data_IF_197145292898
#
_entry.id   IF_197145292898
#
_cell.length_a   1.000
_cell.length_b   1.000
_cell.length_c   1.000
_cell.angle_alpha   90.00
_cell.angle_beta   90.00
_cell.angle_gamma   90.00
#
_symmetry.space_group_name_H-M   'P 1'
#
loop_
_entity.id
_entity.type
_entity.pdbx_description
1 polymer ?
#
# COMPACT_ATOMS: atom_id res chain seq x y z
N UNK A 1 5.50 3.65 37.50
CA UNK A 1 5.17 2.84 36.36
C UNK A 1 5.31 3.94 34.92
N UNK A 2 5.86 3.38 33.58
CA UNK A 2 5.43 4.00 32.47
C UNK A 2 4.31 3.85 31.99
N UNK A 3 4.15 5.00 31.51
CA UNK A 3 2.30 5.02 31.07
C UNK A 3 1.94 4.80 29.69
N UNK A 4 2.87 4.53 28.97
CA UNK A 4 3.22 4.06 27.53
C UNK A 4 4.49 3.00 27.31
N UNK A 5 4.13 2.63 26.47
CA UNK A 5 5.41 1.61 25.67
C UNK A 5 5.56 2.21 24.46
N UNK A 6 6.60 2.45 23.34
CA UNK A 6 6.81 2.78 22.37
C UNK A 6 6.86 1.21 21.06
N UNK A 7 6.23 1.87 20.08
CA UNK A 7 6.11 0.96 18.57
C UNK A 7 7.30 0.43 17.78
N UNK A 8 7.82 0.60 17.74
CA UNK A 8 9.57 0.75 17.64
C UNK A 8 10.76 0.40 18.09
N UNK A 9 11.19 0.25 17.34
CA UNK A 9 12.94 -0.51 18.89
C UNK A 9 13.94 0.29 18.76
N UNK A 10 14.04 1.07 18.00
CA UNK A 10 14.95 2.47 17.91
C UNK A 10 14.16 3.63 18.48
N UNK A 11 13.14 3.80 19.00
CA UNK A 11 12.64 4.69 19.98
C UNK A 11 12.76 4.04 21.93
N UNK A 12 13.14 2.23 21.64
CA UNK A 12 12.98 1.43 22.58
C UNK A 12 13.75 2.19 23.88
N UNK A 13 13.42 2.32 24.99
CA UNK A 13 14.84 2.42 25.99
C UNK A 13 15.39 0.92 26.29
N UNK A 14 16.66 0.87 25.92
CA UNK A 14 17.57 0.14 25.95
C UNK A 14 17.43 -0.46 27.40
N UNK A 15 17.56 -1.79 27.93
CA UNK A 15 17.87 -2.82 28.93
C UNK A 15 19.35 -3.31 28.87
N UNK A 16 19.77 -3.41 30.22
CA UNK A 16 21.04 -4.43 29.93
C UNK A 16 20.51 -5.56 30.76
N UNK A 17 20.64 -6.64 30.24
CA UNK A 17 21.04 -7.70 31.56
C UNK A 17 21.40 -7.80 32.97
N UNK A 18 21.38 -8.17 33.83
CA UNK A 18 22.10 -8.28 34.98
C UNK A 18 21.66 -9.09 36.07
N UNK A 19 22.06 -9.60 37.71
CA UNK A 19 21.55 -9.99 38.34
C UNK A 19 22.00 -9.08 39.64
N UNK A 20 20.86 -9.04 40.64
CA UNK A 20 19.33 -9.91 40.56
C UNK A 20 18.98 -9.14 39.28
N UNK A 21 17.51 -10.15 38.85
CA UNK A 21 16.68 -9.58 37.25
C UNK A 21 16.50 -8.39 37.59
N UNK A 22 16.07 -7.74 36.41
CA UNK A 22 15.24 -6.56 36.56
C UNK A 22 13.54 -7.14 36.69
N UNK A 23 12.92 -6.40 37.71
CA UNK A 23 11.82 -6.40 38.13
C UNK A 23 10.56 -5.12 37.71
N UNK A 24 9.60 -5.43 37.42
CA UNK A 24 8.43 -4.36 37.05
C UNK A 24 8.71 -3.88 35.79
N UNK A 25 8.92 -4.93 34.68
CA UNK A 25 8.91 -4.92 32.88
C UNK A 25 7.24 -4.64 32.44
N UNK A 26 7.36 -3.60 33.07
CA UNK A 26 5.80 -3.66 32.07
C UNK A 26 5.72 -3.25 30.28
N UNK A 27 5.37 -3.85 29.43
CA UNK A 27 4.70 -3.47 28.39
C UNK A 27 3.27 -3.02 28.13
N UNK A 28 3.22 -1.68 27.65
CA UNK A 28 1.89 -1.09 27.31
C UNK A 28 1.61 -0.75 26.46
N UNK A 29 0.73 -1.73 25.52
CA UNK A 29 -0.07 -1.28 24.45
C UNK A 29 -0.78 -0.05 24.12
N UNK A 30 0.10 0.62 23.44
CA UNK A 30 -0.95 1.48 22.88
C UNK A 30 -1.10 1.30 21.22
N UNK A 31 -2.22 1.63 20.98
CA UNK A 31 -2.08 0.80 19.25
C UNK A 31 -1.95 2.39 18.28
N UNK A 32 -1.61 2.87 18.56
CA UNK A 32 -1.03 4.90 18.67
C UNK A 32 -3.01 4.56 17.41
N UNK A 33 -2.17 5.89 16.66
CA UNK A 33 -3.53 6.79 16.13
C UNK A 33 -3.80 5.17 15.26
N UNK A 34 -4.99 5.56 14.40
CA UNK A 34 -6.05 4.71 13.20
C UNK A 34 -6.16 5.63 12.53
N UNK A 35 -6.29 4.91 11.16
CA UNK A 35 -7.25 5.37 9.51
C UNK A 35 -8.00 4.06 9.10
N UNK A 36 -9.26 4.44 9.19
CA UNK A 36 -10.20 3.39 8.71
C UNK A 36 -10.82 3.52 7.02
N UNK A 37 -11.47 2.85 6.31
CA UNK A 37 -12.29 3.32 5.73
C UNK A 37 -13.19 1.72 4.99
N UNK A 38 -13.31 1.73 3.89
CA UNK A 38 -13.49 0.55 2.76
C UNK A 38 -13.16 0.47 1.37
N UNK A 39 -12.54 -0.40 0.92
CA UNK A 39 -12.71 -1.19 -0.67
C UNK A 39 -13.64 -1.53 -0.85
N UNK A 40 -14.02 -0.98 -2.17
CA UNK A 40 -14.97 -2.06 -2.78
C UNK A 40 -14.79 -2.01 -4.15
N UNK A 41 -15.05 -3.36 -4.81
CA UNK A 41 -14.49 -3.62 -6.40
C UNK A 41 -15.60 -2.72 -7.53
N UNK A 42 -15.14 -2.84 -8.18
CA UNK A 42 -15.96 -2.26 -9.92
C UNK A 42 -17.02 -2.56 -10.00
N UNK A 43 -17.88 -3.87 -9.33
CA UNK A 43 -19.03 -4.64 -9.18
C UNK A 43 -20.05 -3.86 -8.44
N UNK A 44 -19.15 -3.03 -6.86
CA UNK A 44 -19.85 -2.69 -5.75
C UNK A 44 -19.78 -3.82 -4.83
N UNK A 45 -18.81 -4.97 -5.12
CA UNK A 45 -18.97 -6.13 -4.09
C UNK A 45 -17.31 -5.50 -3.15
N UNK A 46 -17.87 -5.96 -1.65
CA UNK A 46 -16.42 -5.90 -0.37
C UNK A 46 -15.33 -6.66 -1.70
N UNK A 47 -14.40 -5.58 -1.40
CA UNK A 47 -12.81 -5.96 -2.00
C UNK A 47 -12.13 -6.58 -0.51
N UNK A 48 -11.72 -8.03 -0.80
CA UNK A 48 -11.21 -8.47 0.21
C UNK A 48 -9.84 -8.62 0.74
N UNK A 49 -8.75 -8.59 1.59
CA UNK A 49 -7.47 -8.97 1.02
C UNK A 49 -6.74 -8.24 0.42
N UNK A 50 -6.99 -6.78 0.23
CA UNK A 50 -6.50 -5.84 -0.21
C UNK A 50 -5.67 -5.33 0.64
N UNK A 51 -4.25 -4.67 0.24
CA UNK A 51 -3.14 -4.27 1.48
C UNK A 51 -3.69 -2.64 1.30
N UNK A 52 -3.69 -1.98 2.18
CA UNK A 52 -4.11 -0.65 2.12
C UNK A 52 -2.89 0.26 3.29
N UNK A 53 -2.54 1.40 2.25
CA UNK A 53 -0.77 1.19 2.79
C UNK A 53 -1.16 3.19 3.62
N UNK A 54 -0.87 3.32 4.82
CA UNK A 54 -0.65 4.76 5.47
C UNK A 54 0.82 4.98 5.19
N UNK A 55 1.06 6.17 4.55
CA UNK A 55 2.62 6.75 4.85
C UNK A 55 2.73 8.26 4.78
N UNK A 56 3.82 8.21 5.61
CA UNK A 56 4.04 9.58 5.97
C UNK A 56 5.33 9.81 5.37
N UNK A 57 5.41 10.67 4.14
CA UNK A 57 6.63 10.93 3.37
C UNK A 57 8.06 11.79 4.15
N UNK A 58 7.24 12.17 5.14
CA UNK A 58 7.86 13.97 6.18
C UNK A 58 9.11 12.73 6.60
N UNK A 59 8.74 12.08 7.79
CA UNK A 59 8.60 11.67 8.62
C UNK A 59 9.64 10.12 8.23
N UNK A 60 9.24 9.42 6.78
CA UNK A 60 9.38 8.70 6.71
C UNK A 60 8.76 7.38 7.57
N UNK A 61 7.23 7.28 7.85
CA UNK A 61 6.42 6.50 8.77
C UNK A 61 5.42 5.77 7.87
N UNK A 62 5.03 4.88 8.75
CA UNK A 62 3.82 3.68 8.06
C UNK A 62 3.56 2.82 8.49
N UNK A 63 2.43 2.42 7.97
CA UNK A 63 1.82 1.03 8.26
C UNK A 63 0.74 0.67 7.46
N UNK A 64 0.16 -0.75 7.23
CA UNK A 64 -0.37 -0.95 6.42
C UNK A 64 -1.44 -2.41 7.06
N UNK A 65 -2.49 -2.57 6.06
CA UNK A 65 -3.65 -3.35 7.02
C UNK A 65 -4.47 -4.18 5.39
N UNK A 66 -4.65 -5.44 5.73
CA UNK A 66 -5.65 -6.01 4.78
C UNK A 66 -7.07 -5.56 5.20
N UNK A 67 -8.30 -5.19 3.98
CA UNK A 67 -9.00 -5.64 3.86
C UNK A 67 -10.01 -6.74 4.45
N UNK A 68 -11.13 -6.60 5.11
CA UNK A 68 -11.44 -7.77 5.69
C UNK A 68 -12.73 -8.29 4.84
N UNK A 69 -13.36 -8.69 5.21
CA UNK A 69 -13.92 -10.00 4.17
C UNK A 69 -15.54 -9.17 3.64
N UNK A 70 -15.72 -8.07 4.34
CA UNK A 70 -16.54 -6.99 4.04
C UNK A 70 -16.33 -5.65 3.64
N UNK A 71 -14.87 -5.78 2.92
CA UNK A 71 -14.01 -4.78 2.29
C UNK A 71 -13.19 -3.62 3.38
N UNK A 72 -14.30 -3.70 4.65
CA UNK A 72 -13.39 -3.05 5.76
C UNK A 72 -11.87 -3.30 5.97
N UNK A 73 -11.00 -1.53 6.17
CA UNK A 73 -9.70 -1.94 6.94
C UNK A 73 -9.25 -1.04 8.28
N UNK A 74 -8.62 -1.83 8.89
CA UNK A 74 -8.12 -0.37 9.63
C UNK A 74 -6.65 -0.61 10.14
N UNK A 75 -6.15 0.65 9.61
CA UNK A 75 -4.48 0.91 9.80
C UNK A 75 -4.33 1.30 10.80
N UNK A 76 -3.10 0.82 12.24
CA UNK A 76 -3.26 1.11 13.68
C UNK A 76 -1.86 1.78 13.53
N UNK A 77 -0.70 1.71 14.68
CA UNK A 77 0.41 2.42 15.02
C UNK A 77 0.87 3.53 14.43
N UNK A 78 -0.49 3.96 13.98
CA UNK A 78 0.64 5.68 13.41
C UNK A 78 0.45 6.33 14.77
N UNK A 79 1.54 7.39 13.92
CA UNK A 79 1.79 8.46 14.89
C UNK A 79 0.39 9.90 14.54
N UNK A 80 0.23 10.08 15.97
CA UNK A 80 -1.29 11.04 15.97
C UNK A 80 -0.76 12.31 15.04
N UNK A 81 -1.90 12.67 14.33
CA UNK A 81 -1.68 13.77 13.50
C UNK A 81 -3.20 14.17 13.45
N UNK A 82 -3.18 16.13 13.82
CA UNK A 82 -4.27 16.47 14.04
C UNK A 82 -4.65 17.19 12.72
N UNK A 83 -6.07 17.35 12.56
CA UNK A 83 -6.51 17.76 11.34
C UNK A 83 -5.68 19.09 10.91
N UNK A 84 -5.42 19.97 11.44
CA UNK A 84 -4.99 21.04 11.53
C UNK A 84 -3.41 21.08 10.55
N UNK A 85 -2.62 19.92 11.03
CA UNK A 85 -1.08 19.15 10.64
C UNK A 85 -1.50 18.72 9.59
N UNK A 86 -2.75 17.99 9.22
CA UNK A 86 -2.81 17.21 7.81
C UNK A 86 -1.68 17.49 6.93
N UNK A 87 -1.51 18.48 6.36
CA UNK A 87 -0.95 19.24 5.16
C UNK A 87 0.68 19.05 5.58
N UNK A 88 0.99 19.38 6.64
CA UNK A 88 3.07 19.28 6.71
C UNK A 88 3.18 17.82 7.87
N UNK A 89 2.04 17.24 8.16
CA UNK A 89 2.67 15.40 8.71
C UNK A 89 1.56 14.70 8.80
N UNK A 90 0.48 14.82 7.79
CA UNK A 90 -0.46 13.62 7.46
C UNK A 90 0.13 12.74 6.63
N UNK A 91 -0.66 11.42 6.60
CA UNK A 91 -0.46 10.10 5.79
C UNK A 91 -1.31 10.57 4.05
N UNK A 92 -0.14 9.72 2.86
CA UNK A 92 -1.05 9.65 2.38
C UNK A 92 -1.75 7.93 2.29
N UNK A 93 -2.41 7.72 2.01
CA UNK A 93 -3.42 6.47 1.98
C UNK A 93 -3.50 5.89 0.28
N UNK A 94 -2.71 4.50 0.32
CA UNK A 94 -2.67 4.56 -1.51
C UNK A 94 -3.03 2.89 -0.98
N UNK A 95 -3.51 2.23 -2.37
CA UNK A 95 -3.61 0.84 -2.50
C UNK A 95 -2.70 0.69 -3.37
N UNK A 96 -1.78 -0.05 -3.43
CA UNK A 96 -0.66 -0.85 -4.25
C UNK A 96 -0.44 -2.64 -4.66
N UNK A 97 -1.57 -2.79 -4.97
CA UNK A 97 -1.91 -4.70 -5.73
C UNK A 97 -1.58 -4.97 -6.56
N UNK A 98 -1.17 -5.93 -6.84
CA UNK A 98 -0.57 -6.71 -8.14
C UNK A 98 -1.24 -6.80 -8.89
N UNK A 99 -2.81 -6.95 -8.57
CA UNK A 99 -4.09 -7.17 -9.74
C UNK A 99 -4.89 -5.68 -10.27
N UNK A 100 -4.44 -4.34 -9.77
CA UNK A 100 -5.41 -3.28 -9.68
C UNK A 100 -4.45 -2.37 -9.85
N UNK A 101 -4.93 -1.46 -10.84
CA UNK A 101 -3.82 0.26 -10.56
C UNK A 101 -3.60 0.59 -9.40
N UNK A 102 -2.43 1.07 -9.43
CA UNK A 102 -2.51 2.35 -8.27
C UNK A 102 -3.61 3.21 -7.97
N UNK A 103 -3.46 3.16 -6.63
CA UNK A 103 -4.88 4.38 -6.33
C UNK A 103 -4.25 5.02 -5.06
N UNK A 104 -4.61 6.34 -4.73
CA UNK A 104 -4.14 7.11 -3.57
C UNK A 104 -5.53 7.90 -3.21
N UNK A 105 -5.85 8.41 -2.00
CA UNK A 105 -7.06 8.52 -1.58
C UNK A 105 -7.09 10.28 -2.14
N UNK A 106 -8.51 10.69 -2.53
CA UNK A 106 -9.39 10.52 -2.68
C UNK A 106 -9.49 10.35 -4.17
N UNK A 107 -9.35 8.57 -4.61
CA UNK A 107 -9.16 8.02 -5.89
C UNK A 107 -8.40 8.54 -6.80
N UNK A 108 -7.22 8.92 -6.30
CA UNK A 108 -5.85 9.55 -7.57
C UNK A 108 -5.21 8.40 -8.18
N UNK A 109 -4.96 8.61 -9.32
CA UNK A 109 -3.83 7.67 -9.91
C UNK A 109 -2.24 7.35 -9.73
N UNK A 110 -2.13 8.58 -9.27
CA UNK A 110 -1.09 9.12 -8.88
C UNK A 110 -0.50 9.98 -7.37
N UNK A 111 0.47 9.71 -6.59
CA UNK A 111 0.80 10.14 -5.46
C UNK A 111 0.66 11.86 -5.51
N UNK A 112 1.16 12.05 -6.74
CA UNK A 112 1.08 13.90 -6.61
C UNK A 112 -0.29 14.41 -6.73
N UNK A 113 -1.53 13.69 -6.95
CA UNK A 113 -2.63 14.12 -7.05
C UNK A 113 -3.63 13.66 -5.67
N UNK A 114 -2.62 12.76 -4.72
CA UNK A 114 -3.33 12.17 -3.22
C UNK A 114 -3.58 13.45 -2.27
N UNK A 115 -4.35 13.13 -1.54
CA UNK A 115 -4.18 14.43 -0.45
C UNK A 115 -3.79 13.67 0.73
N UNK A 116 -2.94 14.39 1.72
CA UNK A 116 -2.64 14.21 2.86
C UNK A 116 -3.61 14.11 4.08
N UNK A 117 -3.60 12.88 4.65
CA UNK A 117 -4.75 12.84 6.15
C UNK A 117 -4.72 13.24 7.27
N UNK A 118 -4.99 13.39 8.19
CA UNK A 118 -4.94 13.24 9.57
C UNK A 118 -5.60 12.03 10.18
N UNK A 119 -4.54 11.47 11.05
CA UNK A 119 -5.05 10.17 11.98
C UNK A 119 -6.48 10.60 12.44
N UNK A 120 -7.19 9.27 13.01
CA UNK A 120 -8.59 8.97 13.11
C UNK A 120 -9.45 9.35 12.32
N UNK A 121 -9.54 9.52 10.74
CA UNK A 121 -10.28 9.58 9.90
C UNK A 121 -10.83 8.19 9.39
N UNK A 122 -12.52 7.71 9.33
CA UNK A 122 -13.06 6.47 9.10
C UNK A 122 -13.50 6.33 7.70
N UNK A 123 -13.28 7.27 6.93
CA UNK A 123 -13.82 7.55 5.73
C UNK A 123 -13.25 7.74 4.23
N UNK A 124 -11.93 7.12 4.83
CA UNK A 124 -11.19 6.98 3.92
C UNK A 124 -11.13 5.66 2.54
N UNK A 125 -12.11 5.79 1.75
CA UNK A 125 -12.96 4.85 1.21
C UNK A 125 -11.99 4.77 -0.65
N UNK A 126 -12.03 3.72 -0.58
CA UNK A 126 -11.82 3.43 -2.46
C UNK A 126 -12.68 2.10 -2.96
N UNK A 127 -12.72 2.61 -4.52
CA UNK A 127 -13.50 1.78 -5.34
C UNK A 127 -12.53 1.34 -6.54
N UNK A 128 -12.48 0.49 -6.21
CA UNK A 128 -10.80 -0.23 -7.58
C UNK A 128 -11.99 -0.31 -8.57
N UNK A 129 -10.36 0.43 -9.92
CA UNK A 129 -10.57 0.44 -11.01
C UNK A 129 -10.74 -0.82 -11.95
N UNK A 130 -10.75 -1.32 -12.76
CA UNK A 130 -10.51 -2.76 -13.24
C UNK A 130 -9.07 -1.68 -14.51
N UNK A 131 -8.10 -1.92 -14.19
CA UNK A 131 -6.93 -1.62 -15.30
C UNK A 131 -7.78 -2.17 -16.67
N UNK A 132 -6.67 -1.91 -17.26
CA UNK A 132 -6.60 -2.44 -19.01
C UNK A 132 -5.56 -3.40 -19.03
N UNK A 133 -5.24 -4.49 -20.14
CA UNK A 133 -4.39 -5.35 -20.07
C UNK A 133 -4.08 -5.60 -21.64
N UNK A 134 -2.37 -5.53 -22.11
CA UNK A 134 -1.89 -6.10 -23.08
C UNK A 134 -1.33 -7.31 -23.09
N UNK A 135 -2.00 -8.27 -23.95
CA UNK A 135 -1.71 -9.82 -23.76
C UNK A 135 -1.67 -10.18 -25.26
N UNK A 136 -0.61 -11.31 -25.57
CA UNK A 136 -0.07 -11.65 -26.86
C UNK A 136 0.53 -13.08 -26.54
N UNK A 137 1.22 -13.40 -27.81
CA UNK A 137 2.18 -14.54 -28.23
C UNK A 137 3.38 -13.89 -28.86
N UNK A 138 4.70 -14.26 -28.70
CA UNK A 138 6.19 -14.10 -28.99
C UNK A 138 6.55 -15.44 -29.94
N UNK A 139 6.63 -15.36 -30.95
CA UNK A 139 7.01 -16.68 -31.67
C UNK A 139 7.84 -16.19 -32.95
N UNK A 140 9.13 -17.06 -33.30
CA UNK A 140 9.92 -16.74 -34.41
C UNK A 140 8.80 -17.22 -35.95
N UNK A 141 9.57 -16.78 -36.87
CA UNK A 141 9.26 -17.47 -38.09
C UNK A 141 8.36 -18.57 -38.46
N UNK A 142 9.05 -19.91 -37.59
CA UNK A 142 8.71 -21.07 -38.11
C UNK A 142 7.52 -21.33 -36.94
N UNK A 143 6.85 -20.38 -36.15
CA UNK A 143 5.86 -20.54 -35.17
C UNK A 143 6.09 -20.81 -33.58
N UNK A 144 7.43 -20.71 -33.51
CA UNK A 144 7.85 -21.72 -32.57
C UNK A 144 7.99 -20.62 -31.27
N UNK A 145 7.16 -20.65 -29.95
CA UNK A 145 6.99 -19.81 -29.27
C UNK A 145 8.52 -19.49 -28.22
N UNK A 146 8.97 -18.00 -28.29
CA UNK A 146 10.08 -18.17 -27.06
C UNK A 146 9.64 -17.16 -25.44
N UNK A 147 10.53 -18.46 -25.08
CA UNK A 147 9.99 -17.85 -23.63
C UNK A 147 11.42 -16.72 -23.22
N UNK A 148 11.14 -16.13 -22.33
CA UNK A 148 12.03 -15.01 -21.65
C UNK A 148 12.41 -14.11 -22.57
N UNK A 149 11.37 -13.45 -23.61
CA UNK A 149 11.39 -12.40 -24.46
C UNK A 149 10.84 -11.07 -23.05
N UNK A 150 11.80 -9.99 -23.32
CA UNK A 150 11.29 -9.08 -22.40
C UNK A 150 10.28 -8.15 -23.13
N UNK A 151 8.78 -7.58 -22.76
CA UNK A 151 7.96 -7.11 -23.46
C UNK A 151 7.88 -5.47 -22.31
N UNK A 152 7.49 -4.14 -23.28
CA UNK A 152 7.56 -3.25 -22.58
C UNK A 152 6.30 -2.36 -23.43
N UNK A 153 5.73 -1.57 -22.99
CA UNK A 153 4.75 -0.89 -23.42
C UNK A 153 5.07 0.39 -22.41
N UNK A 154 4.65 1.58 -23.33
CA UNK A 154 4.89 2.71 -23.13
C UNK A 154 3.75 3.59 -23.43
N UNK A 155 3.09 4.79 -22.63
CA UNK A 155 2.31 5.72 -23.24
C UNK A 155 2.53 6.93 -24.29
N UNK A 156 2.42 6.56 -25.17
CA UNK A 156 2.97 7.79 -25.81
C UNK A 156 2.82 9.35 -25.77
N UNK A 157 1.44 9.58 -24.69
CA UNK A 157 1.91 10.73 -24.04
C UNK A 157 2.37 11.48 -22.97
N UNK A 158 2.99 9.90 -22.39
CA UNK A 158 3.77 10.46 -21.15
C UNK A 158 4.19 8.95 -20.66
N UNK A 159 5.33 8.74 -21.20
CA UNK A 159 6.18 7.42 -21.41
C UNK A 159 6.69 7.31 -19.99
N UNK A 160 7.44 8.34 -19.00
CA UNK A 160 8.15 8.34 -17.95
C UNK A 160 7.55 7.88 -17.16
N UNK A 161 6.35 8.12 -16.99
CA UNK A 161 5.11 7.56 -15.57
C UNK A 161 4.31 6.43 -16.03
N UNK A 162 3.91 6.45 -17.26
CA UNK A 162 3.01 5.43 -17.59
C UNK A 162 3.38 4.32 -18.67
N UNK A 163 4.32 3.02 -18.15
CA UNK A 163 4.65 2.36 -18.84
C UNK A 163 4.13 1.04 -17.86
N UNK A 164 4.57 -0.19 -18.61
CA UNK A 164 4.51 -1.39 -18.60
C UNK A 164 5.73 -2.51 -18.69
N UNK A 165 5.82 -3.60 -18.21
CA UNK A 165 6.37 -4.75 -18.76
C UNK A 165 6.22 -6.03 -18.34
N UNK A 166 6.69 -6.78 -18.82
CA UNK A 166 6.53 -8.50 -18.34
C UNK A 166 7.71 -9.27 -19.44
N UNK A 167 7.44 -10.42 -19.01
CA UNK A 167 8.63 -11.58 -19.69
C UNK A 167 7.50 -12.77 -19.88
N UNK A 168 7.79 -12.92 -21.00
CA UNK A 168 6.81 -14.30 -21.98
C UNK A 168 7.33 -15.55 -21.10
N UNK A 169 5.92 -16.30 -20.90
CA UNK A 169 6.33 -17.73 -20.43
C UNK A 169 6.69 -18.63 -21.65
N UNK A 170 6.98 -20.08 -20.94
CA UNK A 170 6.95 -21.13 -21.72
C UNK A 170 6.57 -21.58 -23.06
N UNK A 171 5.77 -21.18 -23.36
CA UNK A 171 4.53 -20.94 -23.95
C UNK A 171 4.38 -19.97 -25.22
N UNK A 172 5.71 -19.07 -24.97
CA UNK A 172 5.19 -17.70 -25.66
C UNK A 172 4.61 -16.36 -25.64
N UNK A 173 3.92 -16.82 -24.38
CA UNK A 173 2.77 -15.96 -23.73
C UNK A 173 3.26 -14.95 -23.02
N UNK A 174 2.44 -13.24 -22.99
CA UNK A 174 2.65 -12.49 -22.17
C UNK A 174 1.67 -11.50 -22.00
N UNK A 175 1.92 -10.84 -20.86
CA UNK A 175 0.36 -10.01 -20.41
C UNK A 175 1.17 -8.90 -19.32
N UNK A 176 0.86 -7.48 -19.95
CA UNK A 176 0.62 -6.41 -19.52
C UNK A 176 -0.36 -6.12 -18.63
N UNK A 177 -0.41 -6.06 -16.95
CA UNK A 177 -1.49 -5.91 -16.45
C UNK A 177 -2.00 -4.67 -15.96
N UNK A 178 -2.88 -4.30 -15.66
CA UNK A 178 -2.59 -2.29 -14.89
C UNK A 178 -2.66 -1.08 -15.33
N UNK A 179 -2.99 -0.72 -16.95
CA UNK A 179 -2.24 0.14 -17.52
C UNK A 179 -3.63 1.01 -17.72
#
# INVERSE_FOLDING_TARGET
>A
PPTYSVLSWDRARLLRSQYPPLTNIDIIIDPGASIRGTVILPDNSPAQGIRVNAHNDIDNTGNGALTDAFGHYTITGLKPVAQEDADTGGYYVEIQPVDYPYMAYPQATHLSQAVRIATGQTDIDFQLKKGHHIYGKIHNEEGVPLENVQVNAWALDDSDTKNGSTVTNSNGSYSILNL
#
